data_IF_090918058936
#
_entry.id   IF_090918058936
#
_cell.length_a   1.000
_cell.length_b   1.000
_cell.length_c   1.000
_cell.angle_alpha   90.00
_cell.angle_beta   90.00
_cell.angle_gamma   90.00
#
_symmetry.space_group_name_H-M   'P 1'
#
loop_
_entity.id
_entity.type
_entity.pdbx_description
1 polymer ?
#
# COMPACT_ATOMS: atom_id res chain seq x y z
N UNK A 1 20.96 9.86 9.43
CA UNK A 1 19.82 9.65 8.87
C UNK A 1 20.06 8.78 7.76
N UNK A 2 21.07 9.35 6.80
CA UNK A 2 21.57 8.43 5.75
C UNK A 2 21.00 7.39 5.47
N UNK A 3 21.62 6.17 6.20
CA UNK A 3 21.40 4.90 5.99
C UNK A 3 19.68 4.54 6.44
N UNK A 4 19.32 5.17 7.05
CA UNK A 4 17.57 4.82 7.50
C UNK A 4 16.66 4.83 5.91
N UNK A 5 17.26 5.86 5.42
CA UNK A 5 16.29 6.59 4.20
C UNK A 5 16.88 5.07 3.09
N UNK A 6 18.19 5.26 2.94
CA UNK A 6 18.06 4.15 1.64
C UNK A 6 17.76 2.61 2.40
N UNK A 7 17.65 2.00 3.43
CA UNK A 7 17.06 0.94 3.73
C UNK A 7 16.04 0.97 3.65
N UNK A 8 14.53 1.87 3.66
CA UNK A 8 13.60 2.07 3.95
C UNK A 8 13.26 2.32 1.86
N UNK A 9 13.94 2.88 1.57
CA UNK A 9 14.25 2.64 0.15
C UNK A 9 14.11 1.37 -0.61
N UNK A 10 14.87 0.61 -0.12
CA UNK A 10 15.21 -0.63 -0.79
C UNK A 10 13.80 -1.14 -0.35
N UNK A 11 13.37 -1.36 0.82
CA UNK A 11 12.21 -2.61 1.50
C UNK A 11 11.55 -1.68 0.58
N UNK A 12 10.83 -0.20 -0.38
CA UNK A 12 9.74 -0.07 -0.54
C UNK A 12 10.26 -0.99 -2.56
N UNK A 13 11.28 -0.76 -2.65
CA UNK A 13 11.96 -1.19 -3.85
C UNK A 13 11.52 -2.66 -4.53
N UNK A 14 11.81 -3.36 -3.25
CA UNK A 14 11.59 -4.82 -2.69
C UNK A 14 9.86 -5.60 -2.70
N UNK A 15 9.13 -4.00 -2.71
CA UNK A 15 7.72 -4.39 -2.55
C UNK A 15 7.32 -4.91 -0.95
N UNK A 16 8.20 -5.15 -0.18
CA UNK A 16 8.06 -5.76 1.26
C UNK A 16 7.32 -5.19 2.13
N UNK A 17 6.62 -3.81 1.48
CA UNK A 17 5.58 -3.20 1.80
C UNK A 17 3.99 -3.80 1.94
N UNK A 18 3.43 -4.96 1.09
CA UNK A 18 2.58 -6.24 0.63
C UNK A 18 2.68 -6.95 1.67
N UNK A 19 3.56 -7.58 2.68
CA UNK A 19 3.48 -8.43 3.32
C UNK A 19 2.48 -8.03 4.28
N UNK A 20 1.81 -8.51 4.89
CA UNK A 20 0.82 -8.14 5.99
C UNK A 20 1.17 -7.82 7.58
N UNK A 21 2.27 -8.58 7.62
CA UNK A 21 3.12 -8.64 9.19
C UNK A 21 3.78 -7.50 9.29
N UNK A 22 3.97 -6.62 8.40
CA UNK A 22 4.73 -5.18 7.85
C UNK A 22 3.63 -3.75 9.03
N UNK A 23 4.13 -4.09 10.24
CA UNK A 23 3.83 -2.38 11.26
C UNK A 23 4.92 -2.39 11.59
N UNK A 24 5.13 -0.83 12.45
CA UNK A 24 6.01 0.13 12.94
C UNK A 24 7.10 -0.32 13.50
N UNK A 25 6.82 -1.86 14.45
CA UNK A 25 8.05 -2.57 15.14
C UNK A 25 9.08 -3.51 14.54
N UNK A 26 7.90 -4.21 13.49
CA UNK A 26 8.73 -5.42 12.59
C UNK A 26 9.59 -4.70 12.01
N UNK A 27 8.83 -3.38 10.92
CA UNK A 27 9.99 -2.75 9.95
C UNK A 27 11.20 -2.04 10.70
N UNK A 28 10.62 -1.35 12.42
CA UNK A 28 12.21 -0.66 12.94
C UNK A 28 13.11 -1.67 12.93
N UNK A 29 13.19 -2.82 13.41
CA UNK A 29 13.80 -4.25 13.71
C UNK A 29 14.12 -4.13 12.34
N UNK A 30 13.81 -4.49 11.33
CA UNK A 30 14.11 -4.94 9.98
C UNK A 30 14.96 -3.72 9.92
N UNK A 31 14.71 -2.26 9.58
CA UNK A 31 15.67 -1.67 9.46
C UNK A 31 16.80 -1.25 10.56
N UNK A 32 16.90 -2.26 11.34
CA UNK A 32 18.27 -1.89 12.38
C UNK A 32 18.10 -0.37 13.40
N UNK A 33 16.30 0.25 13.53
CA UNK A 33 16.47 0.91 14.31
C UNK A 33 15.11 1.06 15.25
N UNK A 34 14.68 2.11 15.77
CA UNK A 34 13.51 1.58 16.92
C UNK A 34 12.06 2.18 16.04
N UNK A 35 10.70 2.26 17.04
CA UNK A 35 9.39 1.90 16.30
C UNK A 35 9.54 3.75 16.52
N UNK A 36 9.92 4.58 17.18
CA UNK A 36 10.11 6.31 17.40
C UNK A 36 10.77 7.03 16.38
N UNK A 37 12.03 6.72 16.31
CA UNK A 37 13.19 6.93 15.24
C UNK A 37 12.17 6.83 13.82
N UNK A 38 12.22 5.84 13.15
CA UNK A 38 11.43 5.24 12.27
C UNK A 38 9.98 6.10 11.69
N UNK A 39 8.97 6.43 12.96
CA UNK A 39 7.95 6.65 12.81
C UNK A 39 8.04 9.11 12.38
N UNK A 40 9.22 8.96 13.40
CA UNK A 40 9.50 10.48 13.06
C UNK A 40 10.40 10.61 11.42
N UNK A 41 10.61 10.05 11.09
CA UNK A 41 11.41 9.53 10.06
C UNK A 41 10.76 9.23 8.51
N UNK A 42 9.40 8.80 8.82
CA UNK A 42 8.97 8.99 7.73
C UNK A 42 7.55 10.53 7.78
N UNK A 43 6.92 10.44 9.47
CA UNK A 43 6.36 11.74 9.14
C UNK A 43 7.06 13.17 8.30
N UNK A 44 8.71 13.31 9.05
CA UNK A 44 8.98 14.38 8.34
C UNK A 44 9.88 14.13 7.16
N UNK A 45 9.72 12.94 6.18
CA UNK A 45 9.90 13.09 4.88
C UNK A 45 8.52 12.90 3.90
N UNK A 46 7.64 11.90 4.44
CA UNK A 46 6.58 12.07 3.75
C UNK A 46 5.32 12.44 4.20
N UNK A 47 5.38 13.43 5.01
CA UNK A 47 4.32 14.14 5.65
C UNK A 47 2.64 13.42 6.05
N UNK A 48 3.35 11.94 6.85
CA UNK A 48 2.34 11.01 7.04
C UNK A 48 2.95 10.12 8.36
N UNK A 49 2.00 9.76 8.88
CA UNK A 49 1.83 8.50 9.52
C UNK A 49 2.32 7.38 9.34
N UNK A 50 2.60 6.39 9.82
CA UNK A 50 3.68 4.82 9.28
C UNK A 50 2.41 3.99 8.93
N UNK A 51 1.20 4.33 8.99
CA UNK A 51 0.40 3.72 8.99
C UNK A 51 -0.14 4.05 7.42
N UNK A 52 -0.23 5.47 7.56
CA UNK A 52 -0.66 6.27 5.81
C UNK A 52 0.24 5.93 5.08
N UNK A 53 1.57 5.95 5.46
CA UNK A 53 2.86 5.94 4.49
C UNK A 53 2.36 4.56 3.98
N UNK A 54 2.21 3.22 4.54
CA UNK A 54 2.51 1.73 4.12
C UNK A 54 0.96 1.60 3.20
N UNK A 55 0.03 2.42 3.76
CA UNK A 55 -1.55 2.23 3.23
C UNK A 55 -1.33 3.00 1.96
N UNK A 56 -0.31 4.11 1.72
CA UNK A 56 -0.26 4.91 0.29
C UNK A 56 0.32 3.99 -0.48
N UNK A 57 1.49 3.21 -0.16
CA UNK A 57 2.07 2.35 -0.81
C UNK A 57 1.13 1.09 -1.11
N UNK A 58 0.76 0.25 -0.54
CA UNK A 58 -0.36 -0.34 -0.81
C UNK A 58 -1.45 -0.13 -1.95
N UNK A 59 -2.22 1.11 -1.32
CA UNK A 59 -2.93 1.36 -2.84
C UNK A 59 -2.61 1.63 -3.95
N UNK A 60 -1.06 2.08 -3.88
CA UNK A 60 -0.32 2.77 -5.21
C UNK A 60 -0.30 1.42 -6.17
N UNK A 61 0.32 0.63 -5.46
CA UNK A 61 0.63 -0.71 -6.00
C UNK A 61 -0.68 -1.56 -6.45
N UNK A 62 -2.07 -1.39 -5.71
CA UNK A 62 -3.26 -2.23 -6.21
C UNK A 62 -3.56 -1.44 -7.26
N UNK A 63 -4.01 -0.20 -7.38
CA UNK A 63 -4.13 0.65 -8.58
C UNK A 63 -3.77 0.75 -10.21
N UNK A 64 -1.87 0.81 -9.83
CA UNK A 64 -1.13 0.29 -10.69
C UNK A 64 -1.55 -1.24 -11.78
N UNK A 65 -1.49 -2.21 -10.78
CA UNK A 65 -1.51 -3.68 -10.51
C UNK A 65 -3.14 -3.58 -11.87
N UNK A 66 -4.31 -2.98 -11.36
CA UNK A 66 -5.62 -3.15 -11.70
C UNK A 66 -5.83 -2.38 -12.74
N UNK A 67 -4.88 -1.28 -13.16
CA UNK A 67 -4.57 -0.93 -14.93
C UNK A 67 -4.01 -1.66 -15.94
N UNK A 68 -3.12 -2.64 -15.47
CA UNK A 68 -2.32 -3.17 -16.16
C UNK A 68 -2.75 -4.80 -16.50
N UNK A 69 -3.68 -5.74 -15.23
CA UNK A 69 -3.93 -6.97 -14.97
C UNK A 69 -5.02 -7.19 -15.48
N UNK A 70 -5.96 -7.38 -16.30
CA UNK A 70 -7.24 -7.75 -16.88
C UNK A 70 -7.69 -8.92 -15.66
N UNK A 71 -7.21 -10.31 -15.19
CA UNK A 71 -6.89 -11.28 -14.27
C UNK A 71 -7.18 -10.52 -12.73
N UNK A 72 -6.81 -9.70 -12.35
CA UNK A 72 -6.78 -8.85 -10.95
C UNK A 72 -8.53 -8.10 -10.92
N UNK A 73 -8.53 -7.48 -12.38
CA UNK A 73 -9.75 -7.14 -12.65
C UNK A 73 -11.31 -7.97 -12.26
N UNK A 74 -10.80 -9.62 -11.93
CA UNK A 74 -11.69 -10.33 -12.02
C UNK A 74 -12.24 -10.14 -10.77
N UNK A 75 -11.16 -10.20 -9.73
CA UNK A 75 -11.29 -10.79 -8.67
C UNK A 75 -12.27 -10.09 -7.28
N UNK A 76 -12.81 -10.32 -6.28
CA UNK A 76 -13.96 -10.02 -5.23
C UNK A 76 -12.58 -9.03 -4.74
N UNK A 77 -13.47 -8.39 -4.23
CA UNK A 77 -12.41 -6.97 -3.43
C UNK A 77 -11.90 -7.30 -2.39
N UNK A 78 -12.29 -8.55 -1.47
CA UNK A 78 -11.12 -8.78 -0.19
C UNK A 78 -9.97 -9.44 -1.22
N UNK A 79 -9.94 -10.45 -2.42
CA UNK A 79 -9.26 -10.89 -2.59
C UNK A 79 -7.76 -10.17 -3.09
N UNK A 80 -8.46 -9.04 -3.55
CA UNK A 80 -7.55 -7.47 -3.87
C UNK A 80 -6.89 -6.83 -2.98
N UNK A 81 -7.85 -6.99 -1.84
CA UNK A 81 -7.11 -6.46 -0.32
C UNK A 81 -5.78 -7.39 0.22
N UNK A 82 -6.52 -8.95 0.38
CA UNK A 82 -5.75 -9.92 0.38
C UNK A 82 -4.20 -9.49 -0.16
N UNK A 83 -4.08 -9.80 -1.55
CA UNK A 83 -3.20 -10.07 -2.06
C UNK A 83 -2.13 -8.13 -2.58
N UNK A 84 -2.93 -7.32 -1.94
CA UNK A 84 -2.16 -5.78 -1.73
C UNK A 84 -1.65 -5.68 0.06
N UNK A 85 -1.64 -6.87 0.59
CA UNK A 85 -0.85 -6.49 2.15
C UNK A 85 -1.72 -6.21 3.46
N UNK A 86 -3.58 -5.93 3.01
CA UNK A 86 -4.29 -5.39 3.97
C UNK A 86 -4.83 -7.05 4.64
N UNK A 87 -4.70 -6.66 6.08
CA UNK A 87 -5.24 -7.73 6.91
C UNK A 87 -7.15 -7.82 6.12
N UNK A 88 -7.43 -7.51 6.07
CA UNK A 88 -9.59 -7.03 5.03
C UNK A 88 -9.66 -6.05 4.67
N UNK A 89 -11.08 -5.96 4.09
CA UNK A 89 -11.61 -5.44 2.96
C UNK A 89 -11.62 -4.33 3.68
N UNK A 90 -12.33 -4.12 4.49
CA UNK A 90 -12.89 -2.70 4.92
C UNK A 90 -11.89 -1.82 5.16
N UNK A 91 -10.64 -2.02 5.65
CA UNK A 91 -9.37 -1.04 5.38
C UNK A 91 -8.98 -0.53 4.24
N UNK A 92 -8.79 -1.55 3.30
CA UNK A 92 -8.03 -1.35 2.18
C UNK A 92 -9.26 -0.64 1.27
N UNK A 93 -10.54 -0.88 1.58
CA UNK A 93 -11.79 0.14 0.86
C UNK A 93 -12.07 1.62 0.90
N UNK A 94 -11.24 1.67 2.79
CA UNK A 94 -11.44 2.81 3.24
C UNK A 94 -9.80 3.59 2.93
N UNK A 95 -8.94 2.90 2.80
CA UNK A 95 -7.74 3.40 2.51
C UNK A 95 -7.12 3.84 0.48
N UNK A 96 -8.76 3.21 -0.23
CA UNK A 96 -8.50 2.85 -1.17
C UNK A 96 -9.35 4.65 -1.64
N UNK A 97 -10.16 4.37 -1.39
CA UNK A 97 -11.03 5.78 -1.25
C UNK A 97 -10.54 7.05 -0.86
N UNK A 98 -9.62 7.04 0.34
CA UNK A 98 -8.87 7.74 0.86
C UNK A 98 -8.06 8.71 0.12
N UNK A 99 -7.41 7.60 -0.73
CA UNK A 99 -6.30 7.82 -1.84
C UNK A 99 -6.49 8.21 -3.34
N UNK A 100 -7.83 7.66 -3.54
CA UNK A 100 -8.37 8.01 -4.98
C UNK A 100 -9.47 8.71 -5.68
N UNK A 101 -10.28 9.13 -4.45
CA UNK A 101 -11.57 9.57 -4.13
C UNK A 101 -12.87 8.56 -4.54
N UNK A 102 -12.40 7.19 -4.87
CA UNK A 102 -13.14 6.63 -5.32
C UNK A 102 -13.55 5.00 -4.56
N UNK A 103 -14.43 4.49 -4.79
CA UNK A 103 -14.73 3.09 -3.97
C UNK A 103 -13.79 2.17 -5.27
N UNK A 104 -13.26 0.60 -4.58
CA UNK A 104 -12.44 0.22 -5.56
C UNK A 104 -13.10 -0.72 -6.14
N UNK A 105 -14.60 -0.97 -5.61
CA UNK A 105 -15.64 -1.49 -7.09
C UNK A 105 -15.83 -0.98 -8.11
N UNK A 106 -16.06 0.55 -7.74
CA UNK A 106 -16.15 1.46 -8.70
C UNK A 106 -15.65 1.98 -9.82
N UNK A 107 -13.75 2.02 -9.22
CA UNK A 107 -13.05 2.06 -10.43
C UNK A 107 -12.41 0.60 -10.83
N UNK A 108 -12.72 -0.35 -10.37
CA UNK A 108 -12.87 -1.44 -11.09
C UNK A 108 -13.69 -1.81 -12.54
N UNK A 109 -14.99 -1.61 -12.14
CA UNK A 109 -16.09 -1.32 -12.86
C UNK A 109 -15.77 -0.21 -14.21
N UNK A 110 -14.79 0.79 -13.93
CA UNK A 110 -14.76 1.66 -14.96
C UNK A 110 -13.63 1.03 -15.88
N UNK A 111 -12.35 0.27 -15.30
CA UNK A 111 -11.65 -0.33 -15.74
C UNK A 111 -12.23 -1.04 -16.65
N UNK A 112 -13.06 -1.82 -16.87
CA UNK A 112 -13.22 -3.27 -17.51
C UNK A 112 -14.09 -2.28 -18.60
N UNK A 113 -15.01 -0.99 -18.17
CA UNK A 113 -15.71 -0.97 -19.25
C UNK A 113 -14.75 0.03 -20.64
N UNK A 114 -14.08 0.76 -20.28
CA UNK A 114 -12.89 1.71 -21.10
C UNK A 114 -11.79 0.10 -21.98
N UNK A 115 -11.89 -1.25 -20.72
CA UNK A 115 -11.57 -2.00 -21.71
C UNK A 115 -12.21 -2.79 -23.24
N UNK A 116 -13.22 -2.34 -23.17
CA UNK A 116 -14.37 -3.02 -24.47
C UNK A 116 -14.78 -1.54 -25.53
N UNK A 117 -14.21 -0.79 -25.18
CA UNK A 117 -14.31 0.47 -26.31
C UNK A 117 -13.20 0.40 -26.95
#
# INVERSE_FOLDING_TARGET
AQHILERLSDFVKKQQYLDQEVNLHTLAKKLQTNPKYLSKTINYYEQKSFTSYINDLRINYAVSRLKTDRKLQRYAVKAIADETGFSNQQSFSQAFHKKTGMHPSYFIKQLQKHSYN
#
